data_IF_148786970419
#
_entry.id   IF_148786970419
#
_cell.length_a   1.000
_cell.length_b   1.000
_cell.length_c   1.000
_cell.angle_alpha   90.00
_cell.angle_beta   90.00
_cell.angle_gamma   90.00
#
_symmetry.space_group_name_H-M   'P 1'
#
loop_
_entity.id
_entity.type
_entity.pdbx_description
1 polymer ?
#
# COMPACT_ATOMS: atom_id res chain seq x y z
N UNK A 1 5.84 -5.29 75.70
CA UNK A 1 6.51 -4.57 74.59
C UNK A 1 7.40 -5.29 73.45
N UNK A 2 7.39 -5.83 72.64
CA UNK A 2 8.05 -6.72 71.57
C UNK A 2 8.39 -5.66 70.88
N UNK A 3 10.34 -5.07 71.15
CA UNK A 3 10.95 -4.94 70.00
C UNK A 3 11.40 -5.97 68.95
N UNK A 4 10.70 -5.07 67.70
CA UNK A 4 11.08 -5.94 66.13
C UNK A 4 12.56 -5.56 66.22
N UNK A 5 13.33 -6.87 66.38
CA UNK A 5 14.82 -6.70 66.21
C UNK A 5 15.54 -6.14 64.75
N UNK A 6 16.39 -5.23 65.27
CA UNK A 6 16.57 -4.21 63.89
C UNK A 6 17.54 -5.39 62.51
N UNK A 7 17.92 -6.43 62.83
CA UNK A 7 17.59 -7.21 61.72
C UNK A 7 16.74 -7.35 60.90
N UNK A 8 15.29 -7.84 61.13
CA UNK A 8 14.46 -7.59 60.32
C UNK A 8 13.81 -6.45 59.68
N UNK A 9 14.31 -4.98 60.06
CA UNK A 9 14.34 -3.68 59.64
C UNK A 9 15.45 -4.08 58.33
N UNK A 10 16.54 -4.44 58.65
CA UNK A 10 17.14 -4.24 57.59
C UNK A 10 16.81 -5.39 56.44
N UNK A 11 16.55 -6.43 56.96
CA UNK A 11 16.14 -7.53 55.60
C UNK A 11 14.66 -7.05 55.24
N UNK A 12 13.88 -6.40 55.63
CA UNK A 12 12.73 -6.21 54.84
C UNK A 12 13.54 -4.82 53.92
N UNK A 13 14.26 -3.79 54.33
CA UNK A 13 15.26 -2.94 53.16
C UNK A 13 15.33 -3.82 51.88
N UNK A 14 16.23 -4.60 52.31
CA UNK A 14 16.58 -5.42 50.95
C UNK A 14 16.31 -6.05 50.52
N UNK A 15 14.84 -6.85 50.45
CA UNK A 15 14.06 -7.46 50.03
C UNK A 15 13.06 -6.06 49.42
N UNK A 16 12.90 -4.97 50.13
CA UNK A 16 12.31 -4.21 49.13
C UNK A 16 12.87 -3.18 47.89
N UNK A 17 14.28 -3.22 48.35
CA UNK A 17 14.94 -2.66 47.26
C UNK A 17 15.42 -3.81 46.03
N UNK A 18 15.55 -5.00 46.72
CA UNK A 18 15.87 -6.48 45.42
C UNK A 18 14.18 -5.80 44.30
N UNK A 19 12.90 -6.04 45.26
CA UNK A 19 11.85 -5.98 44.57
C UNK A 19 11.41 -4.62 43.64
N UNK A 20 11.91 -3.81 43.94
CA UNK A 20 12.14 -2.42 43.68
C UNK A 20 12.78 -2.59 41.84
N UNK A 21 14.13 -3.37 42.32
CA UNK A 21 14.86 -3.11 40.91
C UNK A 21 14.55 -4.21 39.72
N UNK A 22 14.01 -5.31 40.66
CA UNK A 22 12.90 -6.63 39.88
C UNK A 22 11.61 -5.99 39.22
N UNK A 23 11.20 -4.62 39.58
CA UNK A 23 9.86 -4.18 39.54
C UNK A 23 10.36 -3.28 38.00
N UNK A 24 11.75 -2.33 38.09
CA UNK A 24 11.72 -1.59 37.08
C UNK A 24 12.95 -2.18 36.08
N UNK A 25 13.18 -3.51 36.17
CA UNK A 25 13.20 -4.48 35.29
C UNK A 25 12.61 -4.97 34.47
N UNK A 26 11.55 -5.23 35.07
CA UNK A 26 9.98 -5.57 34.59
C UNK A 26 9.41 -4.77 33.52
N UNK A 27 9.12 -3.56 34.14
CA UNK A 27 9.04 -2.57 33.16
C UNK A 27 9.63 -2.06 32.24
N UNK A 28 10.38 -2.09 32.55
CA UNK A 28 11.81 -1.63 31.44
C UNK A 28 12.07 -2.93 29.93
N UNK A 29 11.97 -3.88 30.47
CA UNK A 29 11.61 -5.13 29.28
C UNK A 29 10.44 -4.81 28.47
N UNK A 30 9.09 -4.52 29.67
CA UNK A 30 8.48 -4.36 28.78
C UNK A 30 8.35 -3.25 27.97
N UNK A 31 8.39 -2.12 28.51
CA UNK A 31 8.69 -1.21 27.48
C UNK A 31 9.21 -0.91 26.40
N UNK A 32 10.53 -1.99 26.44
CA UNK A 32 11.76 -1.95 25.28
C UNK A 32 10.58 -2.88 24.08
N UNK A 33 9.98 -4.09 24.41
CA UNK A 33 9.01 -4.60 24.03
C UNK A 33 7.73 -4.06 22.93
N UNK A 34 7.17 -3.44 24.02
CA UNK A 34 6.04 -2.07 22.82
C UNK A 34 6.48 -1.27 22.28
N UNK A 35 7.94 -0.84 22.61
CA UNK A 35 8.55 0.06 21.27
C UNK A 35 9.26 -0.41 20.56
N UNK A 36 9.62 -1.51 20.47
CA UNK A 36 9.45 -2.16 19.32
C UNK A 36 8.49 -2.94 18.24
N UNK A 37 7.11 -3.12 19.22
CA UNK A 37 6.36 -3.60 18.69
C UNK A 37 5.44 -2.18 17.47
N UNK A 38 5.57 -0.93 18.28
CA UNK A 38 5.24 0.40 17.67
C UNK A 38 6.09 0.57 16.65
N UNK A 39 7.08 -0.18 16.41
CA UNK A 39 8.19 0.61 15.71
C UNK A 39 8.00 -0.17 13.88
N UNK A 40 7.79 -1.66 14.92
CA UNK A 40 7.18 -2.30 13.69
C UNK A 40 6.13 -2.28 12.97
N UNK A 41 4.59 -2.42 13.90
CA UNK A 41 3.74 -1.39 13.08
C UNK A 41 3.61 -0.14 12.44
N UNK A 42 4.40 0.70 12.70
CA UNK A 42 4.72 2.07 12.35
C UNK A 42 5.52 1.85 10.78
N UNK A 43 6.19 0.56 10.59
CA UNK A 43 6.70 0.52 9.28
C UNK A 43 5.65 -0.20 8.54
N UNK A 44 5.16 -1.18 8.91
CA UNK A 44 3.79 -1.81 7.90
C UNK A 44 3.35 -0.61 7.75
N UNK A 45 2.56 0.57 8.39
CA UNK A 45 1.40 1.18 8.38
C UNK A 45 2.43 2.05 6.91
N UNK A 46 3.45 2.68 6.81
CA UNK A 46 4.12 2.96 5.98
C UNK A 46 4.47 1.99 4.83
N UNK A 47 4.34 1.01 4.74
CA UNK A 47 4.61 0.66 4.09
C UNK A 47 3.53 0.14 2.64
N UNK A 48 2.60 -0.35 3.62
CA UNK A 48 1.15 -0.44 3.20
C UNK A 48 0.80 1.38 2.42
N UNK A 49 1.19 2.57 3.11
CA UNK A 49 0.65 3.90 2.85
C UNK A 49 1.48 4.24 1.21
N UNK A 50 2.77 3.56 1.17
CA UNK A 50 3.52 3.77 0.10
C UNK A 50 3.20 2.77 -0.97
N UNK A 51 2.19 1.70 -0.90
CA UNK A 51 2.12 0.57 -1.92
C UNK A 51 0.18 1.12 -2.28
N UNK A 52 -0.17 1.63 -1.55
CA UNK A 52 -1.54 2.71 -1.79
C UNK A 52 -1.24 3.65 -3.02
N UNK A 53 -0.08 4.66 -2.73
CA UNK A 53 0.09 5.65 -3.25
C UNK A 53 0.76 5.10 -4.64
N UNK A 54 1.85 4.27 -4.85
CA UNK A 54 2.14 3.37 -6.14
C UNK A 54 0.65 3.12 -7.06
N UNK A 55 -0.02 2.29 -6.63
CA UNK A 55 -1.39 1.86 -7.30
C UNK A 55 -1.94 3.26 -7.46
N UNK A 56 -2.30 4.19 -6.83
CA UNK A 56 -2.93 5.23 -7.02
C UNK A 56 -2.16 6.13 -8.24
N UNK A 57 -0.69 5.66 -8.23
CA UNK A 57 0.03 6.67 -9.41
C UNK A 57 -0.60 6.59 -10.52
N UNK A 58 -0.75 4.65 -10.94
CA UNK A 58 -1.51 4.39 -12.14
C UNK A 58 -3.03 4.35 -11.97
N UNK A 59 -3.81 4.21 -11.62
CA UNK A 59 -4.96 4.35 -11.62
C UNK A 59 -5.50 5.44 -11.84
N UNK A 60 -5.04 6.80 -11.35
CA UNK A 60 -5.52 8.35 -11.83
C UNK A 60 -5.65 8.69 -13.73
N UNK A 61 -4.22 7.99 -13.87
CA UNK A 61 -4.23 8.35 -15.23
C UNK A 61 -4.92 7.63 -16.18
N UNK A 62 -4.93 5.81 -15.77
CA UNK A 62 -5.97 5.14 -16.43
C UNK A 62 -7.11 5.96 -16.01
N UNK A 63 -8.05 6.40 -15.33
CA UNK A 63 -9.27 6.49 -14.91
C UNK A 63 -9.64 7.89 -15.95
N UNK A 64 -7.98 8.42 -16.04
CA UNK A 64 -8.14 10.24 -16.75
C UNK A 64 -8.06 9.69 -18.70
N UNK A 65 -7.63 8.52 -18.97
CA UNK A 65 -7.02 8.43 -20.03
C UNK A 65 -8.59 8.90 -21.13
N UNK A 66 -9.73 8.12 -20.93
CA UNK A 66 -11.18 8.07 -21.84
C UNK A 66 -11.73 9.71 -21.99
N UNK A 67 -11.35 10.05 -20.87
CA UNK A 67 -11.37 11.95 -20.64
C UNK A 67 -10.36 12.38 -21.45
N UNK A 68 -9.01 12.27 -21.64
CA UNK A 68 -8.19 13.01 -22.25
C UNK A 68 -7.95 12.13 -23.60
N UNK A 69 -8.71 11.17 -24.31
CA UNK A 69 -9.15 10.73 -25.54
C UNK A 69 -9.49 11.89 -26.62
N UNK A 70 -10.19 13.26 -26.00
CA UNK A 70 -10.90 13.97 -26.62
C UNK A 70 -9.52 15.23 -26.38
N UNK A 71 -8.89 15.40 -26.12
CA UNK A 71 -8.04 16.11 -25.59
C UNK A 71 -6.82 16.25 -27.11
N UNK A 72 -6.29 17.04 -27.78
CA UNK A 72 -5.30 17.34 -28.90
C UNK A 72 -4.08 16.76 -28.29
N UNK A 73 -3.47 16.37 -27.11
CA UNK A 73 -2.78 15.83 -26.43
C UNK A 73 -1.89 14.27 -26.39
N UNK A 74 -0.27 14.36 -26.21
CA UNK A 74 -0.04 12.79 -25.76
C UNK A 74 -0.91 11.92 -24.90
N UNK A 75 -1.53 10.97 -24.90
CA UNK A 75 -3.10 10.63 -24.07
C UNK A 75 -2.21 9.17 -23.58
N UNK A 76 -1.53 8.86 -24.32
CA UNK A 76 -0.94 7.40 -23.25
C UNK A 76 0.63 7.48 -22.59
N UNK A 77 1.38 8.50 -22.83
CA UNK A 77 2.97 8.91 -22.09
C UNK A 77 2.15 8.65 -20.87
N UNK A 78 1.65 9.57 -19.81
CA UNK A 78 1.39 9.60 -18.81
C UNK A 78 1.02 8.18 -17.85
N UNK A 79 -0.01 7.07 -19.02
CA UNK A 79 -0.38 6.04 -18.70
C UNK A 79 1.13 5.00 -18.97
N UNK A 80 1.95 5.14 -19.24
CA UNK A 80 2.78 4.32 -19.85
C UNK A 80 3.97 4.83 -18.65
N UNK A 81 4.66 6.16 -18.56
CA UNK A 81 5.20 6.26 -17.67
C UNK A 81 4.54 5.89 -16.02
N UNK A 82 3.22 5.57 -15.56
CA UNK A 82 2.86 4.96 -14.48
C UNK A 82 2.96 3.30 -14.27
N UNK A 83 2.73 2.96 -15.76
CA UNK A 83 2.98 1.74 -16.03
C UNK A 83 4.43 1.27 -15.68
N UNK A 84 5.47 1.88 -16.17
CA UNK A 84 6.82 1.88 -15.80
C UNK A 84 7.25 2.02 -14.16
N UNK A 85 6.81 2.83 -13.71
CA UNK A 85 6.83 2.96 -11.95
C UNK A 85 6.28 1.94 -11.31
N UNK A 86 5.06 0.73 -11.48
CA UNK A 86 4.88 -0.46 -11.38
C UNK A 86 5.70 -1.68 -11.68
N UNK A 87 6.70 -1.47 -12.82
CA UNK A 87 6.88 -2.69 -12.96
C UNK A 87 8.40 -2.33 -12.57
N UNK A 88 8.86 -0.98 -12.05
CA UNK A 88 9.97 -1.09 -10.72
C UNK A 88 9.98 -2.20 -9.54
N UNK A 89 8.46 -1.83 -9.46
CA UNK A 89 8.06 -2.17 -8.07
C UNK A 89 7.27 -3.89 -7.80
N UNK A 90 6.30 -3.97 -8.87
CA UNK A 90 5.59 -4.96 -8.39
C UNK A 90 5.20 -5.46 -10.20
N UNK A 91 6.13 -6.58 -10.17
CA UNK A 91 6.97 -7.00 -11.88
C UNK A 91 5.52 -7.84 -11.92
N UNK A 92 5.00 -8.68 -11.45
CA UNK A 92 3.95 -9.25 -12.36
C UNK A 92 2.80 -8.61 -12.27
N UNK A 93 2.42 -7.30 -11.74
CA UNK A 93 1.23 -6.76 -11.85
C UNK A 93 1.82 -5.66 -13.19
N UNK A 94 2.71 -5.65 -13.50
CA UNK A 94 3.27 -5.25 -14.61
C UNK A 94 3.05 -6.12 -15.93
N UNK A 95 3.25 -7.06 -15.87
CA UNK A 95 3.53 -8.36 -16.79
C UNK A 95 2.15 -8.96 -17.36
N UNK A 96 1.14 -9.00 -16.52
CA UNK A 96 -0.29 -9.50 -16.80
C UNK A 96 -1.35 -7.83 -16.56
N UNK A 97 -1.86 -7.52 -15.84
CA UNK A 97 -2.96 -7.22 -15.42
C UNK A 97 -2.33 -5.22 -15.85
N UNK A 98 -1.39 -5.11 -16.00
CA UNK A 98 -1.04 -3.75 -16.28
C UNK A 98 -0.65 -3.26 -17.80
N UNK A 99 -0.09 -4.71 -18.29
CA UNK A 99 -0.06 -4.56 -19.76
C UNK A 99 -1.02 -4.72 -20.75
N UNK A 100 -2.59 -5.58 -20.16
CA UNK A 100 -3.80 -5.64 -20.97
C UNK A 100 -4.32 -4.26 -20.55
N UNK A 101 -3.97 -3.20 -19.77
CA UNK A 101 -4.42 -1.83 -19.32
C UNK A 101 -4.56 -1.27 -20.55
N UNK A 102 -2.50 -1.47 -20.84
CA UNK A 102 -1.89 -0.37 -21.96
C UNK A 102 -2.51 -0.76 -23.37
N UNK A 103 -2.72 -2.29 -23.51
CA UNK A 103 -3.16 -3.10 -25.01
C UNK A 103 -4.76 -2.68 -25.28
N UNK A 104 -4.71 -2.82 -24.22
CA UNK A 104 -6.79 -2.14 -24.23
C UNK A 104 -6.68 -0.51 -24.66
N UNK A 105 -5.73 0.40 -23.73
CA UNK A 105 -5.64 2.02 -24.09
C UNK A 105 -5.08 1.82 -25.83
N UNK A 106 -4.35 1.18 -25.95
CA UNK A 106 -3.72 1.55 -27.66
C UNK A 106 -4.66 0.91 -28.69
N UNK A 107 -5.36 -0.19 -28.36
CA UNK A 107 -6.62 -0.52 -29.29
C UNK A 107 -7.80 0.36 -28.98
N UNK A 108 -7.85 0.99 -28.49
CA UNK A 108 -9.16 1.86 -28.14
C UNK A 108 -8.83 3.43 -28.98
N UNK A 109 -7.62 3.16 -28.84
CA UNK A 109 -7.08 4.78 -29.20
C UNK A 109 -6.88 4.71 -31.01
N UNK A 110 -6.58 3.40 -31.78
CA UNK A 110 -6.25 3.22 -32.38
C UNK A 110 -8.32 2.89 -33.66
N UNK A 111 -8.86 2.66 -32.64
CA UNK A 111 -10.41 2.27 -32.79
C UNK A 111 -10.81 4.16 -32.93
N UNK A 112 -11.04 4.48 -31.99
CA UNK A 112 -11.60 5.98 -32.11
C UNK A 112 -10.90 6.81 -33.00
N UNK A 113 -9.65 7.03 -33.28
CA UNK A 113 -9.06 7.92 -34.40
C UNK A 113 -9.56 7.10 -35.99
N UNK A 114 -10.34 5.70 -36.27
CA UNK A 114 -10.97 5.54 -37.35
C UNK A 114 -12.18 5.39 -37.37
N UNK A 115 -12.89 5.60 -36.45
CA UNK A 115 -14.53 5.61 -36.14
C UNK A 115 -14.91 6.91 -35.81
N UNK A 116 -16.55 6.78 -35.66
CA UNK A 116 -17.10 7.94 -34.60
C UNK A 116 -17.09 7.93 -33.46
N UNK A 117 -16.87 8.56 -32.69
CA UNK A 117 -17.31 8.27 -31.03
C UNK A 117 -18.57 7.52 -30.44
N UNK A 118 -19.84 7.76 -31.56
CA UNK A 118 -20.63 7.04 -31.07
C UNK A 118 -20.89 5.27 -31.82
N UNK A 119 -19.73 5.10 -32.68
CA UNK A 119 -19.81 3.90 -33.14
C UNK A 119 -19.73 2.68 -32.38
N UNK A 120 -20.24 1.24 -32.76
CA UNK A 120 -20.53 0.15 -31.40
C UNK A 120 -19.02 -0.15 -31.25
N UNK A 121 -17.95 -0.17 -32.39
CA UNK A 121 -16.67 -0.67 -32.09
C UNK A 121 -16.32 0.52 -31.15
N UNK A 122 -16.23 1.80 -31.30
CA UNK A 122 -15.70 2.59 -30.18
C UNK A 122 -15.73 2.24 -28.58
N UNK A 123 -17.76 1.78 -28.70
CA UNK A 123 -18.65 1.44 -27.41
C UNK A 123 -17.61 0.22 -26.89
N UNK A 124 -17.45 -0.75 -27.68
CA UNK A 124 -17.02 -2.54 -27.04
C UNK A 124 -15.29 -1.67 -26.57
N UNK A 125 -14.50 -1.20 -27.68
CA UNK A 125 -13.40 -0.91 -27.16
C UNK A 125 -13.27 -0.08 -25.78
N UNK A 126 -14.34 0.48 -25.39
CA UNK A 126 -14.03 1.58 -24.45
C UNK A 126 -14.44 0.72 -22.95
N UNK A 127 -15.67 -0.50 -22.98
CA UNK A 127 -15.83 -1.13 -22.60
C UNK A 127 -14.44 -2.06 -22.33
N UNK A 128 -14.12 -2.69 -22.97
CA UNK A 128 -12.70 -3.77 -23.07
C UNK A 128 -11.80 -2.53 -21.79
N UNK A 129 -11.82 -1.49 -22.44
CA UNK A 129 -10.63 -0.66 -21.44
C UNK A 129 -10.83 -0.56 -20.14
N UNK A 130 -12.51 -0.14 -19.61
CA UNK A 130 -12.78 -0.34 -18.47
C UNK A 130 -12.88 -1.56 -17.64
N UNK A 131 -13.14 -2.43 -18.33
CA UNK A 131 -12.69 -3.98 -17.85
C UNK A 131 -11.39 -4.28 -17.32
N UNK A 132 -10.61 -4.00 -18.34
CA UNK A 132 -8.82 -4.34 -17.43
C UNK A 132 -8.62 -3.52 -16.77
N UNK A 133 -9.08 -1.72 -16.36
CA UNK A 133 -8.83 -0.97 -15.20
C UNK A 133 -9.62 -1.68 -14.20
N UNK A 134 -10.37 -2.37 -14.15
CA UNK A 134 -11.45 -2.64 -13.60
C UNK A 134 -10.85 -4.14 -12.57
N UNK A 135 -10.64 -5.09 -13.31
CA UNK A 135 -9.50 -6.11 -13.21
C UNK A 135 -8.15 -5.66 -12.76
N UNK A 136 -7.39 -4.95 -12.89
CA UNK A 136 -6.27 -3.98 -12.48
C UNK A 136 -6.23 -4.02 -10.79
N UNK A 137 -7.10 -3.47 -11.23
CA UNK A 137 -8.02 -2.48 -9.77
C UNK A 137 -8.18 -3.75 -8.86
N UNK A 138 -8.73 -4.52 -9.23
CA UNK A 138 -9.29 -5.51 -8.72
C UNK A 138 -7.77 -6.68 -7.75
N UNK A 139 -6.87 -6.43 -8.75
CA UNK A 139 -5.48 -7.55 -8.41
C UNK A 139 -4.59 -6.58 -7.12
N UNK A 140 -4.77 -4.82 -7.68
CA UNK A 140 -3.89 -4.33 -6.69
C UNK A 140 -4.68 -4.06 -5.35
N UNK A 141 -5.92 -4.41 -5.11
CA UNK A 141 -6.66 -4.34 -3.67
C UNK A 141 -6.61 -5.85 -3.53
N UNK A 142 -6.35 -6.86 -4.13
CA UNK A 142 -5.55 -8.32 -3.50
C UNK A 142 -4.78 -8.29 -2.66
N UNK A 143 -3.60 -7.36 -3.89
CA UNK A 143 -2.37 -6.99 -2.84
C UNK A 143 -2.23 -6.41 -1.52
N UNK A 144 -3.18 -5.07 -1.78
CA UNK A 144 -3.34 -4.28 -0.41
C UNK A 144 -3.99 -5.38 0.73
N UNK A 145 -4.78 -6.29 0.64
CA UNK A 145 -4.95 -7.06 1.50
C UNK A 145 -4.33 -8.06 2.09
N UNK A 146 -3.49 -8.60 1.37
CA UNK A 146 -2.36 -9.60 1.28
C UNK A 146 -1.63 -9.21 1.99
N UNK A 147 -0.94 -8.01 1.72
CA UNK A 147 0.47 -7.38 2.79
C UNK A 147 -0.19 -6.80 4.08
#
# INVERSE_FOLDING_TARGET
MGSTPGYVTVLVALISSLGALAGVWLTAARTDKRSAQERDDRRFEKAKELQEERFAKFLVPARRLTSALDSPGSVLEPLREAAAHIELHEPDLADGPVRAVLDAADRLLLVRRRNSAGSQVVVEAETEYRDAVAAVRGSMKERLDAA
#
